data_IF_160292656210
#
_entry.id   IF_160292656210
#
_cell.length_a   1.000
_cell.length_b   1.000
_cell.length_c   1.000
_cell.angle_alpha   90.00
_cell.angle_beta   90.00
_cell.angle_gamma   90.00
#
_symmetry.space_group_name_H-M   'P 1'
#
loop_
_entity.id
_entity.type
_entity.pdbx_description
1 polymer ?
#
# COMPACT_ATOMS: atom_id res chain seq x y z
N UNK A 1 10.13 -27.57 41.35
CA UNK A 1 9.85 -28.45 40.52
C UNK A 1 11.16 -28.21 39.52
N UNK A 2 12.00 -29.01 39.06
CA UNK A 2 12.86 -29.76 39.66
C UNK A 2 14.18 -29.57 38.71
N UNK A 3 15.44 -29.90 39.94
CA UNK A 3 16.81 -30.37 39.61
C UNK A 3 17.10 -31.91 40.29
N UNK A 4 17.95 -32.25 39.16
CA UNK A 4 19.23 -32.74 40.38
C UNK A 4 20.54 -32.77 39.11
N UNK A 5 21.11 -32.34 39.88
CA UNK A 5 22.45 -33.19 40.64
C UNK A 5 22.57 -33.66 39.98
N UNK A 6 24.57 -34.13 40.20
CA UNK A 6 25.58 -35.31 40.53
C UNK A 6 26.21 -36.42 39.48
N UNK A 7 27.19 -35.97 38.72
CA UNK A 7 28.25 -37.38 38.49
C UNK A 7 29.02 -36.14 37.72
N UNK A 8 30.31 -36.19 38.22
CA UNK A 8 31.31 -37.37 39.04
C UNK A 8 32.61 -36.23 39.11
N UNK A 9 33.54 -36.92 40.05
CA UNK A 9 34.55 -36.48 40.62
C UNK A 9 35.93 -36.47 39.86
N UNK A 10 36.80 -35.50 40.13
CA UNK A 10 37.78 -35.52 40.68
C UNK A 10 39.14 -36.64 40.17
N UNK A 11 40.06 -36.10 39.62
CA UNK A 11 41.41 -35.95 39.23
C UNK A 11 42.19 -35.49 38.85
N UNK A 12 43.46 -35.16 39.42
CA UNK A 12 44.66 -34.95 38.84
C UNK A 12 45.01 -33.84 38.16
N UNK A 13 46.32 -33.39 39.18
CA UNK A 13 47.20 -32.50 38.10
C UNK A 13 47.42 -30.86 38.21
N UNK A 14 47.63 -30.54 39.07
CA UNK A 14 49.11 -29.24 38.68
C UNK A 14 49.19 -28.63 37.84
N UNK A 15 48.83 -27.45 37.07
CA UNK A 15 49.28 -26.46 36.31
C UNK A 15 48.94 -24.79 36.49
N UNK A 16 49.59 -23.88 36.60
CA UNK A 16 49.55 -22.76 36.48
C UNK A 16 48.35 -21.69 36.85
N UNK A 17 48.16 -20.64 37.52
CA UNK A 17 46.86 -19.54 36.95
C UNK A 17 47.24 -19.13 35.59
N UNK A 18 46.75 -19.04 34.32
CA UNK A 18 46.73 -18.56 33.18
C UNK A 18 45.50 -17.13 33.52
N UNK A 19 45.79 -16.57 34.74
CA UNK A 19 45.09 -15.26 34.83
C UNK A 19 45.92 -14.33 33.69
N UNK A 20 44.93 -14.10 32.71
CA UNK A 20 45.17 -12.67 31.93
C UNK A 20 46.31 -12.61 30.95
N UNK A 21 46.48 -13.49 29.94
CA UNK A 21 46.97 -13.29 28.97
C UNK A 21 45.88 -13.15 27.54
N UNK A 22 45.20 -12.52 27.89
CA UNK A 22 44.52 -12.04 26.36
C UNK A 22 45.83 -11.80 25.24
N UNK A 23 46.70 -12.53 25.55
CA UNK A 23 47.47 -11.64 23.83
C UNK A 23 46.83 -10.72 23.23
N UNK A 24 48.01 -9.45 23.61
CA UNK A 24 47.28 -8.11 22.72
C UNK A 24 47.00 -8.62 21.31
N UNK A 25 47.29 -9.77 20.46
CA UNK A 25 47.39 -10.19 19.36
C UNK A 25 45.89 -10.31 19.70
N UNK A 26 45.11 -11.42 20.35
CA UNK A 26 43.86 -11.75 20.43
C UNK A 26 42.69 -10.88 20.41
N UNK A 27 43.44 -9.62 21.70
CA UNK A 27 42.28 -8.78 21.27
C UNK A 27 42.34 -8.15 19.97
N UNK A 28 42.88 -7.61 19.51
CA UNK A 28 42.76 -6.97 17.96
C UNK A 28 42.30 -7.72 16.86
N UNK A 29 42.25 -9.70 17.00
CA UNK A 29 41.57 -10.23 16.00
C UNK A 29 39.89 -10.49 16.34
N UNK A 30 39.59 -10.53 18.09
CA UNK A 30 38.53 -10.01 18.15
C UNK A 30 37.64 -8.68 18.13
N UNK A 31 38.92 -7.83 18.10
CA UNK A 31 38.18 -6.22 17.64
C UNK A 31 37.94 -6.51 16.21
N UNK A 32 38.42 -7.13 15.47
CA UNK A 32 38.88 -7.35 14.25
C UNK A 32 37.37 -7.98 13.37
N UNK A 33 37.11 -8.93 14.41
CA UNK A 33 35.84 -9.67 14.11
C UNK A 33 34.35 -9.17 14.45
N UNK A 34 34.61 -8.56 15.45
CA UNK A 34 33.37 -7.66 15.61
C UNK A 34 33.48 -6.10 14.87
N UNK A 35 34.03 -5.42 14.45
CA UNK A 35 34.84 -4.93 13.34
C UNK A 35 33.75 -5.34 12.28
N UNK A 36 33.99 -6.55 11.45
CA UNK A 36 33.34 -6.78 10.61
C UNK A 36 31.75 -7.48 10.93
N UNK A 37 31.40 -7.90 11.74
CA UNK A 37 30.21 -8.33 12.39
C UNK A 37 29.47 -6.98 12.20
N UNK A 38 29.64 -6.06 13.00
CA UNK A 38 29.00 -4.15 12.60
C UNK A 38 28.88 -3.67 11.59
N UNK A 39 30.40 -4.16 10.56
CA UNK A 39 29.70 -4.31 9.30
C UNK A 39 29.03 -4.49 8.19
N UNK A 40 29.18 -6.09 8.49
CA UNK A 40 27.75 -6.83 7.70
C UNK A 40 26.41 -6.59 8.60
N UNK A 41 26.06 -5.57 9.87
CA UNK A 41 24.99 -5.53 10.53
C UNK A 41 24.56 -4.38 9.59
N UNK A 42 25.73 -3.50 9.63
CA UNK A 42 25.41 -2.08 9.22
C UNK A 42 24.86 -1.98 7.65
N UNK A 43 25.81 -2.99 6.55
CA UNK A 43 25.07 -2.75 5.16
C UNK A 43 24.00 -3.63 5.27
N UNK A 44 23.59 -4.76 6.26
CA UNK A 44 22.14 -5.32 5.96
C UNK A 44 20.85 -4.32 6.14
N UNK A 45 21.13 -3.23 7.29
CA UNK A 45 20.22 -2.66 8.18
C UNK A 45 20.20 -1.42 6.93
N UNK A 46 21.32 -0.73 6.25
CA UNK A 46 21.21 -0.45 5.20
C UNK A 46 20.15 -0.61 4.06
N UNK A 47 20.55 -1.74 3.96
CA UNK A 47 19.60 -2.58 2.22
C UNK A 47 17.90 -2.52 3.03
N UNK A 48 18.09 -2.49 4.35
CA UNK A 48 16.40 -3.12 4.80
C UNK A 48 15.95 -1.44 4.79
N UNK A 49 16.15 -0.38 4.80
CA UNK A 49 16.24 1.06 4.53
C UNK A 49 15.38 1.35 3.46
N UNK A 50 16.47 0.48 2.23
CA UNK A 50 16.45 1.08 1.19
C UNK A 50 14.96 0.66 0.31
N UNK A 51 15.01 -0.18 1.11
CA UNK A 51 13.52 -1.58 0.63
C UNK A 51 12.11 -0.87 1.52
N UNK A 52 12.87 -0.41 3.12
CA UNK A 52 11.36 0.31 3.39
C UNK A 52 11.14 1.50 2.70
N UNK A 53 12.01 2.53 2.28
CA UNK A 53 11.79 3.89 1.39
C UNK A 53 11.17 3.30 0.17
N UNK A 54 11.74 2.32 -0.47
CA UNK A 54 10.85 1.55 -2.00
C UNK A 54 9.26 1.54 -1.40
N UNK A 55 9.18 0.68 -0.32
CA UNK A 55 7.65 0.29 -0.10
C UNK A 55 6.65 1.21 0.62
N UNK A 56 7.48 2.84 1.41
CA UNK A 56 6.80 3.84 1.56
C UNK A 56 6.24 4.69 0.42
N UNK A 57 7.48 4.61 -0.71
CA UNK A 57 6.57 5.75 -1.70
C UNK A 57 5.50 4.95 -2.68
N UNK A 58 5.71 3.30 -2.28
CA UNK A 58 4.37 2.25 -2.68
C UNK A 58 3.41 2.88 -2.49
N UNK A 59 3.18 2.29 -1.02
CA UNK A 59 2.05 2.82 -0.09
C UNK A 59 1.72 4.54 -0.26
N UNK A 60 2.44 5.04 -0.48
CA UNK A 60 2.04 6.54 -0.86
C UNK A 60 1.10 6.31 -1.80
N UNK A 61 1.77 6.17 -3.49
CA UNK A 61 0.94 6.17 -4.23
C UNK A 61 -0.43 5.64 -4.33
N UNK A 62 -0.85 4.36 -3.81
CA UNK A 62 -1.78 4.11 -3.00
C UNK A 62 -2.87 4.44 -2.46
N UNK A 63 -1.80 5.07 -1.48
CA UNK A 63 -2.75 6.11 -0.49
C UNK A 63 -3.50 7.73 -1.47
N UNK A 64 -2.64 8.01 -1.72
CA UNK A 64 -3.46 9.12 -2.76
C UNK A 64 -4.52 8.71 -3.66
N UNK A 65 -4.24 7.49 -4.41
CA UNK A 65 -4.81 7.15 -4.82
C UNK A 65 -6.42 6.50 -4.63
N UNK A 66 -6.35 6.34 -3.52
CA UNK A 66 -7.34 5.91 -3.08
C UNK A 66 -8.27 7.23 -1.91
N UNK A 67 -7.37 8.07 -1.88
CA UNK A 67 -7.96 9.36 -1.38
C UNK A 67 -9.15 9.93 -2.22
N UNK A 68 -8.37 9.98 -3.69
CA UNK A 68 -9.09 10.70 -4.63
C UNK A 68 -9.97 9.68 -5.23
N UNK A 69 -9.90 8.56 -5.41
CA UNK A 69 -10.71 7.78 -5.59
C UNK A 69 -12.39 7.86 -4.72
N UNK A 70 -12.03 7.68 -2.94
CA UNK A 70 -12.80 7.63 -2.33
C UNK A 70 -13.67 9.18 -2.37
N UNK A 71 -12.71 10.23 -2.46
CA UNK A 71 -13.75 11.52 -2.60
C UNK A 71 -14.55 11.58 -3.73
N UNK A 72 -14.47 10.85 -5.45
CA UNK A 72 -14.90 11.16 -6.23
C UNK A 72 -16.11 10.16 -5.93
N UNK A 73 -15.95 9.24 -5.52
CA UNK A 73 -17.26 8.03 -5.30
C UNK A 73 -18.28 8.57 -4.10
N UNK A 74 -17.73 8.97 -2.81
CA UNK A 74 -18.36 9.87 -1.78
C UNK A 74 -19.29 11.29 -2.43
N UNK A 75 -18.75 12.14 -3.81
CA UNK A 75 -19.77 13.21 -3.98
C UNK A 75 -20.45 12.39 -4.55
N UNK A 76 -20.36 11.31 -5.70
CA UNK A 76 -21.60 10.88 -6.66
C UNK A 76 -22.16 10.15 -5.53
N UNK A 77 -22.06 9.58 -4.55
CA UNK A 77 -22.73 8.32 -3.43
C UNK A 77 -23.97 9.56 -3.09
N UNK A 78 -23.87 10.79 -2.42
CA UNK A 78 -24.52 12.11 -2.33
C UNK A 78 -25.25 12.79 -2.98
N UNK A 79 -24.59 12.58 -4.50
CA UNK A 79 -26.04 13.68 -5.38
C UNK A 79 -26.39 12.09 -5.93
N UNK A 80 -26.51 10.85 -6.03
CA UNK A 80 -27.36 9.71 -6.20
C UNK A 80 -28.53 9.89 -4.91
N UNK A 81 -27.84 10.26 -3.61
CA UNK A 81 -28.66 9.99 -2.51
C UNK A 81 -29.90 11.07 -2.63
N UNK A 82 -29.29 12.14 -3.15
CA UNK A 82 -30.46 13.45 -3.11
C UNK A 82 -31.20 13.59 -4.58
N UNK A 83 -30.64 12.68 -5.39
CA UNK A 83 -31.79 12.28 -6.86
C UNK A 83 -32.82 11.32 -6.18
N UNK A 84 -32.20 10.51 -5.72
CA UNK A 84 -33.76 9.09 -4.85
C UNK A 84 -34.41 9.93 -4.29
N UNK A 85 -34.12 10.93 -2.92
CA UNK A 85 -34.66 12.00 -2.53
C UNK A 85 -35.97 12.36 -3.00
N UNK A 86 -35.15 13.29 -4.13
CA UNK A 86 -36.15 14.33 -4.99
C UNK A 86 -37.18 13.41 -5.99
N UNK A 87 -36.72 12.34 -6.26
CA UNK A 87 -37.18 11.62 -7.29
C UNK A 87 -38.76 10.63 -6.34
N UNK A 88 -38.34 10.65 -5.24
CA UNK A 88 -39.33 9.85 -4.06
C UNK A 88 -40.22 11.06 -3.58
N UNK A 89 -40.15 12.18 -3.94
CA UNK A 89 -40.40 13.42 -3.23
C UNK A 89 -41.53 13.68 -4.33
N UNK A 90 -41.24 13.62 -5.69
CA UNK A 90 -42.22 13.81 -6.65
C UNK A 90 -43.29 12.81 -6.84
N UNK A 91 -43.09 11.13 -7.01
CA UNK A 91 -43.87 9.95 -6.40
C UNK A 91 -44.53 10.29 -5.47
N UNK A 92 -44.49 10.65 -4.20
CA UNK A 92 -45.61 11.00 -3.46
C UNK A 92 -46.42 12.86 -3.81
N UNK A 93 -46.10 13.47 -3.86
CA UNK A 93 -46.84 14.30 -4.52
C UNK A 93 -47.81 13.89 -5.71
N UNK A 94 -47.50 12.92 -7.11
CA UNK A 94 -48.61 12.26 -7.71
C UNK A 94 -49.43 11.21 -7.13
N UNK A 95 -48.97 10.81 -5.80
CA UNK A 95 -49.62 9.96 -5.69
C UNK A 95 -51.21 9.94 -5.41
N UNK A 96 -51.17 11.06 -4.62
CA UNK A 96 -53.08 11.56 -4.50
C UNK A 96 -53.89 11.94 -5.60
N UNK A 97 -53.41 11.53 -6.98
CA UNK A 97 -53.75 12.53 -8.21
C UNK A 97 -54.31 11.11 -8.66
N UNK A 98 -54.28 9.55 -8.29
CA UNK A 98 -54.54 8.52 -8.58
C UNK A 98 -55.48 7.58 -8.18
N UNK A 99 -56.14 6.71 -9.18
CA UNK A 99 -57.21 5.99 -8.37
C UNK A 99 -56.83 5.36 -6.94
N UNK A 100 -57.78 4.70 -6.24
CA UNK A 100 -57.22 4.05 -4.97
C UNK A 100 -56.24 2.88 -4.84
N UNK A 101 -56.91 2.22 -6.33
CA UNK A 101 -56.27 0.66 -6.68
C UNK A 101 -54.72 1.03 -7.10
N UNK A 102 -55.15 2.53 -7.66
CA UNK A 102 -53.85 2.37 -8.45
C UNK A 102 -52.47 3.05 -6.87
N UNK A 103 -53.46 3.68 -6.51
CA UNK A 103 -52.46 3.88 -5.64
C UNK A 103 -51.57 3.38 -4.44
N UNK A 104 -52.20 2.42 -4.25
CA UNK A 104 -51.49 1.05 -3.41
C UNK A 104 -50.38 0.40 -4.20
N UNK A 105 -50.70 -0.29 -5.74
CA UNK A 105 -49.81 -0.70 -6.53
C UNK A 105 -48.43 0.09 -6.63
N UNK A 106 -48.50 1.35 -6.80
CA UNK A 106 -47.40 2.56 -6.91
C UNK A 106 -46.98 2.57 -5.78
N UNK A 107 -47.56 2.93 -4.41
CA UNK A 107 -46.98 2.75 -3.30
C UNK A 107 -45.86 1.44 -3.02
N UNK A 108 -46.90 -0.03 -3.07
CA UNK A 108 -45.96 -1.04 -3.10
C UNK A 108 -44.70 -1.40 -4.37
N UNK A 109 -45.04 -0.60 -5.52
CA UNK A 109 -43.93 -0.11 -6.39
C UNK A 109 -42.65 0.62 -5.72
N UNK A 110 -42.80 1.28 -5.17
CA UNK A 110 -41.76 2.16 -4.37
C UNK A 110 -41.32 1.74 -3.51
N UNK A 111 -41.75 1.37 -3.15
CA UNK A 111 -40.76 0.47 -1.51
C UNK A 111 -40.17 -0.89 -2.03
N UNK A 112 -40.56 -1.59 -3.14
CA UNK A 112 -40.29 -2.98 -3.93
C UNK A 112 -38.72 -1.77 -4.57
N UNK A 113 -38.78 -1.02 -5.10
CA UNK A 113 -37.77 0.07 -5.82
C UNK A 113 -36.04 0.37 -4.94
N UNK A 114 -37.35 0.54 -3.46
CA UNK A 114 -36.54 1.10 -2.40
C UNK A 114 -35.15 0.04 -2.05
N UNK A 115 -35.92 -1.43 -2.29
CA UNK A 115 -35.22 -2.57 -1.66
C UNK A 115 -34.38 -3.06 -2.70
N UNK A 116 -33.02 -2.15 -2.32
CA UNK A 116 -31.91 -3.20 -3.18
C UNK A 116 -31.35 -4.19 -2.47
N UNK A 117 -31.37 -5.32 -2.73
CA UNK A 117 -30.94 -7.04 -2.12
C UNK A 117 -29.36 -6.70 -2.38
N UNK A 118 -28.78 -7.64 -1.92
CA UNK A 118 -27.29 -7.91 -1.86
C UNK A 118 -26.68 -8.29 -3.32
N UNK A 119 -27.52 -9.89 -3.65
CA UNK A 119 -27.47 -10.31 -5.30
C UNK A 119 -27.49 -9.58 -6.05
N UNK A 120 -28.53 -8.73 -5.94
CA UNK A 120 -28.85 -7.10 -7.14
C UNK A 120 -27.79 -6.26 -7.21
N UNK A 121 -26.74 -5.62 -5.74
CA UNK A 121 -26.13 -5.17 -5.90
C UNK A 121 -24.33 -5.54 -6.61
N UNK A 122 -24.61 -6.73 -5.95
CA UNK A 122 -22.88 -7.49 -6.79
C UNK A 122 -23.48 -7.82 -7.80
N UNK A 123 -24.73 -8.29 -8.80
CA UNK A 123 -24.75 -8.10 -10.06
C UNK A 123 -24.23 -6.99 -10.81
N UNK A 124 -24.60 -5.76 -10.55
CA UNK A 124 -24.53 -4.49 -10.90
C UNK A 124 -23.33 -3.87 -10.95
N UNK A 125 -22.27 -4.42 -9.78
CA UNK A 125 -20.98 -4.08 -9.31
C UNK A 125 -19.88 -4.67 -10.66
N UNK A 126 -20.72 -6.28 -10.79
CA UNK A 126 -19.98 -7.17 -11.74
C UNK A 126 -19.95 -6.88 -12.98
N UNK A 127 -20.92 -6.35 -13.69
CA UNK A 127 -22.00 -5.78 -14.67
C UNK A 127 -20.71 -4.32 -14.76
N UNK A 128 -20.11 -3.67 -14.01
CA UNK A 128 -19.29 -2.46 -14.12
C UNK A 128 -18.49 -3.04 -14.23
N UNK A 129 -17.80 -3.56 -13.58
CA UNK A 129 -16.52 -4.35 -13.69
C UNK A 129 -16.03 -4.78 -15.08
N UNK A 130 -17.24 -5.48 -15.73
CA UNK A 130 -16.39 -6.33 -17.18
C UNK A 130 -16.69 -4.75 -17.90
N UNK A 131 -17.43 -4.09 -18.04
CA UNK A 131 -17.43 -3.14 -18.67
C UNK A 131 -16.19 -1.75 -18.86
N UNK A 132 -15.64 -2.00 -17.48
CA UNK A 132 -13.90 -1.52 -17.19
C UNK A 132 -13.35 -2.21 -17.93
N UNK A 133 -13.20 -3.26 -17.65
CA UNK A 133 -12.65 -4.38 -18.27
C UNK A 133 -12.05 -4.39 -19.57
N UNK A 134 -13.24 -4.37 -20.45
CA UNK A 134 -13.67 -4.41 -22.17
C UNK A 134 -13.21 -2.72 -22.14
N UNK A 135 -13.43 -1.92 -21.53
CA UNK A 135 -12.67 -0.50 -22.14
C UNK A 135 -11.28 -0.43 -22.05
N UNK A 136 -11.16 -1.21 -20.93
CA UNK A 136 -9.48 -1.37 -20.88
C UNK A 136 -8.65 -2.22 -21.77
N UNK A 137 -9.34 -3.44 -22.59
CA UNK A 137 -8.56 -4.58 -23.88
C UNK A 137 -9.49 -3.26 -24.91
N UNK A 138 -10.65 -2.52 -25.19
CA UNK A 138 -10.33 -1.45 -26.02
C UNK A 138 -9.16 -0.62 -26.43
N UNK A 139 -8.87 -0.29 -25.58
CA UNK A 139 -7.58 0.58 -25.74
C UNK A 139 -6.09 0.32 -25.99
N UNK A 140 -6.49 -1.77 -25.62
CA UNK A 140 -5.02 -1.71 -25.68
C UNK A 140 -5.08 -2.80 -27.15
N UNK A 141 -6.16 -2.49 -27.89
CA UNK A 141 -5.85 -3.02 -29.46
C UNK A 141 -4.76 -2.35 -30.14
N UNK A 142 -3.91 -2.98 -31.10
CA UNK A 142 -2.99 -3.12 -31.59
C UNK A 142 -2.69 -1.62 -32.42
N UNK A 143 -1.58 -0.78 -32.33
CA UNK A 143 -1.20 -0.08 -33.09
C UNK A 143 -0.78 -1.01 -34.58
N UNK A 144 -1.44 -0.51 -35.16
CA UNK A 144 -1.67 -1.43 -36.33
C UNK A 144 -0.99 -0.37 -37.61
N UNK A 145 -0.34 -1.51 -39.01
CA UNK A 145 0.33 -0.91 -39.89
C UNK A 145 1.84 0.19 -39.81
N UNK A 146 2.82 -0.70 -40.45
CA UNK A 146 3.62 0.03 -41.13
C UNK A 146 4.12 -1.41 -41.62
N UNK A 147 4.31 -2.14 -42.96
CA UNK A 147 4.25 -2.77 -43.93
C UNK A 147 5.57 -2.04 -44.82
N UNK A 148 6.51 -2.56 -45.59
CA UNK A 148 7.25 -2.32 -46.51
C UNK A 148 8.58 -1.68 -45.64
N UNK A 149 9.45 -2.11 -45.79
CA UNK A 149 10.72 -3.09 -46.45
C UNK A 149 11.95 -2.54 -47.74
N UNK A 150 12.85 -2.88 -46.64
CA UNK A 150 14.15 -2.77 -47.85
C UNK A 150 15.31 -3.17 -47.14
N UNK A 151 15.62 -4.93 -47.70
CA UNK A 151 17.09 -4.92 -47.76
C UNK A 151 18.19 -5.33 -46.79
N UNK A 152 18.50 -6.31 -46.28
CA UNK A 152 19.81 -6.81 -45.61
C UNK A 152 21.23 -7.03 -46.50
N UNK A 153 21.95 -7.99 -46.29
CA UNK A 153 22.30 -8.42 -45.24
C UNK A 153 23.70 -8.58 -44.44
N UNK A 154 23.54 -9.73 -43.28
CA UNK A 154 25.44 -10.51 -43.08
C UNK A 154 25.71 -9.91 -41.74
N UNK A 155 25.86 -10.51 -40.71
CA UNK A 155 26.03 -11.83 -40.35
C UNK A 155 26.28 -12.09 -38.91
N UNK A 156 26.10 -13.67 -38.26
CA UNK A 156 26.05 -14.10 -36.62
C UNK A 156 26.95 -14.37 -35.84
N UNK A 157 26.93 -14.27 -34.88
CA UNK A 157 28.29 -15.22 -33.80
C UNK A 157 27.56 -14.26 -32.26
N UNK A 158 26.91 -15.14 -31.49
CA UNK A 158 27.44 -16.26 -30.56
C UNK A 158 28.08 -15.06 -28.79
N UNK A 159 27.86 -15.52 -27.88
CA UNK A 159 27.86 -15.29 -26.91
C UNK A 159 27.66 -13.91 -25.92
N UNK A 160 27.07 -14.14 -25.16
CA UNK A 160 27.55 -13.81 -23.60
C UNK A 160 26.79 -12.48 -22.76
N UNK A 161 25.84 -12.25 -21.40
CA UNK A 161 26.38 -11.03 -20.98
C UNK A 161 25.32 -10.14 -20.78
N UNK A 162 24.11 -10.06 -20.59
CA UNK A 162 23.47 -8.18 -20.07
C UNK A 162 23.85 -7.93 -18.70
N UNK A 163 24.31 -7.37 -18.10
CA UNK A 163 24.22 -6.53 -17.01
C UNK A 163 23.99 -5.22 -17.51
N UNK A 164 22.67 -4.63 -17.05
CA UNK A 164 22.58 -3.57 -17.73
C UNK A 164 23.00 -2.57 -16.38
N UNK A 165 24.28 -1.91 -16.73
CA UNK A 165 24.44 -0.35 -16.02
C UNK A 165 24.11 0.59 -16.34
N UNK A 166 22.87 1.12 -15.56
CA UNK A 166 22.53 2.63 -15.85
C UNK A 166 23.55 4.24 -14.82
N UNK A 167 24.18 4.80 -15.69
CA UNK A 167 24.73 5.95 -15.72
C UNK A 167 23.65 6.84 -15.17
N UNK A 168 24.32 7.10 -14.33
CA UNK A 168 24.10 8.78 -13.48
C UNK A 168 24.53 9.57 -13.94
N UNK A 169 23.79 10.85 -14.05
CA UNK A 169 24.49 12.14 -14.49
C UNK A 169 23.70 13.51 -14.33
N UNK A 170 23.71 14.40 -13.57
CA UNK A 170 23.49 15.88 -13.49
C UNK A 170 22.73 16.04 -12.43
N UNK A 171 24.07 17.01 -11.99
CA UNK A 171 23.52 18.24 -11.03
C UNK A 171 22.91 19.29 -11.40
N UNK A 172 22.15 20.20 -10.94
CA UNK A 172 22.20 21.17 -10.84
C UNK A 172 20.89 22.03 -10.16
N UNK A 173 21.40 22.86 -9.06
CA UNK A 173 19.70 23.53 -8.66
C UNK A 173 18.87 23.63 -7.38
N UNK A 174 18.84 24.23 -6.47
CA UNK A 174 19.40 26.18 -6.13
C UNK A 174 18.71 26.11 -4.66
N UNK A 175 19.85 26.98 -3.68
CA UNK A 175 19.45 27.51 -2.88
C UNK A 175 18.84 27.59 -1.13
N UNK A 176 18.80 28.09 -0.09
CA UNK A 176 19.11 27.87 1.01
C UNK A 176 18.50 28.29 1.79
N UNK A 177 19.01 27.55 3.61
CA UNK A 177 18.75 28.44 4.55
C UNK A 177 17.58 28.04 5.34
N UNK A 178 17.93 27.25 6.24
CA UNK A 178 17.04 27.14 7.47
C UNK A 178 16.97 28.52 8.42
N UNK A 179 15.58 28.59 8.87
CA UNK A 179 15.54 29.93 10.30
C UNK A 179 14.13 29.15 10.96
N UNK A 180 13.95 28.90 12.43
CA UNK A 180 13.26 29.41 12.93
C UNK A 180 11.25 28.67 13.24
N UNK A 181 11.20 27.77 13.78
CA UNK A 181 10.69 27.72 15.22
C UNK A 181 8.95 28.22 15.13
N UNK A 182 8.57 27.44 15.26
CA UNK A 182 6.61 28.09 15.31
C UNK A 182 5.53 27.26 15.27
N UNK A 183 4.81 26.88 16.24
CA UNK A 183 3.83 26.13 16.47
C UNK A 183 3.51 24.81 17.37
N UNK A 184 4.15 24.82 18.50
CA UNK A 184 3.28 23.59 19.38
C UNK A 184 1.76 23.84 19.49
N UNK A 185 0.66 23.31 18.95
CA UNK A 185 -0.38 23.10 19.08
C UNK A 185 -1.40 22.17 19.56
N UNK A 186 -0.84 21.69 20.72
CA UNK A 186 -1.92 20.36 21.19
C UNK A 186 -3.08 21.01 21.54
N UNK A 187 -4.13 21.11 20.93
CA UNK A 187 -5.35 21.61 21.60
C UNK A 187 -6.38 20.41 21.16
N UNK A 188 -6.59 19.86 22.00
CA UNK A 188 -7.96 18.45 21.91
C UNK A 188 -9.29 19.47 22.57
N UNK A 189 -9.98 19.28 21.70
CA UNK A 189 -11.40 19.63 22.25
C UNK A 189 -12.23 17.84 22.85
N UNK A 190 -12.13 17.14 23.87
CA UNK A 190 -12.95 16.64 24.45
C UNK A 190 -14.25 17.18 25.06
N UNK A 191 -15.06 18.09 24.13
CA UNK A 191 -16.19 18.34 24.48
C UNK A 191 -17.32 17.32 24.46
N UNK A 192 -18.53 17.54 24.83
CA UNK A 192 -20.05 16.97 24.29
C UNK A 192 -20.20 15.39 23.88
N UNK A 193 -21.45 14.49 24.62
CA UNK A 193 -22.07 15.49 25.45
C UNK A 193 -22.81 13.70 25.50
N UNK A 194 -23.85 13.57 26.81
CA UNK A 194 -24.96 13.35 27.21
C UNK A 194 -25.97 12.50 26.80
N UNK A 195 -26.06 11.22 27.38
CA UNK A 195 -27.32 10.69 27.80
C UNK A 195 -28.31 10.64 26.57
N UNK A 196 -28.75 9.21 26.79
CA UNK A 196 -30.07 8.79 26.77
C UNK A 196 -30.20 7.33 25.71
N UNK A 197 -30.72 6.18 26.60
CA UNK A 197 -31.44 4.87 26.69
C UNK A 197 -31.17 4.28 28.10
#
# INVERSE_FOLDING_TARGET
>A
MMFPQSSSRHSGSSHMPQQLKFTTSDSCDRIKDEFQLLQAQYHSLKLECDKLAGEKSEMQRHYVMYYEMSYGLNIEMHKQAEIVKRLHGICAQVLPYLSQEHQQQVLGAIERAKQVTAPELNSIIRQLQVHQLSQLQALALPLTSLPMGLQAPSLPISASSGLLSLSALGSQGHLPKEDKNGHEGDRRPDDDGDKSD
#
